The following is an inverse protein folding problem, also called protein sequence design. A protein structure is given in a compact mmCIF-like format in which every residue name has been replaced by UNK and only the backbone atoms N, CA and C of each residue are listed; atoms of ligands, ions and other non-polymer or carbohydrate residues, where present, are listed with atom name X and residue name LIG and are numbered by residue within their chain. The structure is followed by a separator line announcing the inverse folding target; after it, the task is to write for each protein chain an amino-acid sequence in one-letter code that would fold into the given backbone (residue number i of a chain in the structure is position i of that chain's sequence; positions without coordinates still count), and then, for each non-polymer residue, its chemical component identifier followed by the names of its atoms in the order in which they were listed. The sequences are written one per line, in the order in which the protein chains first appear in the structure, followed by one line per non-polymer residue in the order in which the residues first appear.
data_IF_027479571892
#
_entry.id   IF_027479571892
#
_cell.length_a   1.000
_cell.length_b   1.000
_cell.length_c   1.000
_cell.angle_alpha   90.00
_cell.angle_beta   90.00
_cell.angle_gamma   90.00
#
_symmetry.space_group_name_H-M   'P 1'
#
loop_
_entity.id
_entity.type
_entity.pdbx_description
1 polymer ?
#
# COMPACT_ATOMS: atom_id res chain seq x y z
N UNK A 1 15.19 4.15 6.25
CA UNK A 1 14.60 2.79 5.16
C UNK A 1 13.00 2.75 5.44
N UNK A 2 12.34 2.91 4.12
CA UNK A 2 11.15 2.54 4.17
C UNK A 2 10.71 1.42 3.07
N UNK A 3 10.44 0.32 3.34
CA UNK A 3 9.83 -0.20 2.59
C UNK A 3 8.50 -1.55 2.30
N UNK A 4 8.03 -1.64 1.82
CA UNK A 4 6.37 -2.43 1.90
C UNK A 4 6.38 -3.58 0.81
N UNK A 5 6.36 -4.71 2.29
CA UNK A 5 6.18 -6.09 1.86
C UNK A 5 4.48 -6.65 1.10
N UNK A 6 4.64 -7.94 0.66
CA UNK A 6 3.48 -7.92 0.43
C UNK A 6 3.92 -9.74 -0.15
N UNK A 7 2.29 -10.26 0.46
CA UNK A 7 1.77 -11.51 0.53
C UNK A 7 1.00 -11.90 -0.28
N UNK A 8 0.65 -13.11 -0.42
CA UNK A 8 -0.73 -13.73 -0.95
C UNK A 8 -0.76 -15.32 0.35
N UNK A 9 -1.90 -15.70 0.53
CA UNK A 9 -1.70 -16.17 1.54
C UNK A 9 -1.93 -17.80 0.53
N UNK A 10 -2.26 -17.77 -0.76
CA UNK A 10 -2.38 -19.36 -1.43
C UNK A 10 -1.39 -18.93 -2.78
N UNK A 11 0.29 -18.48 -2.55
CA UNK A 11 1.13 -17.93 -3.32
C UNK A 11 1.06 -18.92 -4.89
N UNK A 12 0.74 -20.33 -4.79
CA UNK A 12 1.09 -21.40 -5.61
C UNK A 12 0.11 -21.54 -6.97
N UNK A 13 -1.12 -21.00 -6.66
CA UNK A 13 -2.15 -21.02 -7.73
C UNK A 13 -2.14 -19.27 -8.43
N UNK A 14 -2.80 -19.28 -9.86
CA UNK A 14 -3.18 -18.01 -10.02
C UNK A 14 -4.13 -16.89 -9.03
N UNK A 15 -3.67 -15.85 -9.14
CA UNK A 15 -4.39 -15.02 -8.44
C UNK A 15 -5.98 -14.60 -8.54
N UNK A 16 -6.75 -14.34 -7.75
CA UNK A 16 -8.05 -14.26 -8.07
C UNK A 16 -8.26 -12.81 -7.05
N UNK A 17 -9.68 -12.37 -7.59
CA UNK A 17 -9.69 -10.89 -6.91
C UNK A 17 -9.79 -11.01 -5.73
N UNK A 18 -10.11 -11.69 -5.21
CA UNK A 18 -10.49 -12.21 -3.43
C UNK A 18 -9.62 -12.78 -2.57
N UNK A 19 -8.22 -12.82 -3.11
CA UNK A 19 -7.29 -13.64 -2.99
C UNK A 19 -6.82 -12.62 -1.08
N UNK A 20 -6.59 -13.52 -0.33
CA UNK A 20 -6.11 -13.23 0.72
C UNK A 20 -4.87 -12.92 0.83
N UNK A 21 -4.46 -12.32 1.94
CA UNK A 21 -2.58 -11.33 1.97
C UNK A 21 -2.04 -10.94 2.77
N UNK A 22 -1.26 -10.49 3.03
CA UNK A 22 -0.67 -9.63 4.11
C UNK A 22 0.34 -8.44 3.72
N UNK A 23 -0.09 -7.37 4.42
CA UNK A 23 0.88 -6.03 4.17
C UNK A 23 1.64 -6.09 5.11
N UNK A 24 3.26 -5.91 4.96
CA UNK A 24 4.08 -5.37 5.68
C UNK A 24 4.71 -4.12 5.60
N UNK A 25 4.37 -2.63 6.21
CA UNK A 25 5.19 -1.95 5.98
C UNK A 25 6.21 -1.56 7.12
N UNK A 26 7.39 -1.45 6.91
CA UNK A 26 8.73 -1.18 7.57
C UNK A 26 9.09 0.45 7.45
N UNK A 27 9.41 1.19 8.65
CA UNK A 27 10.26 2.35 8.78
C UNK A 27 10.94 2.44 9.69
N UNK A 28 11.84 2.49 9.31
CA UNK A 28 13.50 2.38 10.11
C UNK A 28 13.01 1.39 10.83
N UNK A 29 13.11 1.21 12.26
CA UNK A 29 13.02 0.38 13.49
C UNK A 29 11.18 -0.04 13.70
N UNK A 30 10.20 0.47 12.96
CA UNK A 30 8.91 0.56 12.91
C UNK A 30 8.03 -0.53 11.87
N UNK A 31 7.91 -1.57 12.68
CA UNK A 31 6.92 -2.39 11.80
C UNK A 31 5.73 -2.85 12.06
N UNK A 32 4.48 -2.05 10.67
CA UNK A 32 3.36 -2.24 10.45
C UNK A 32 3.07 -3.58 10.23
N UNK A 33 2.77 -4.39 10.12
CA UNK A 33 2.21 -6.40 9.44
C UNK A 33 1.04 -6.43 10.04
N UNK A 34 0.29 -7.14 9.16
CA UNK A 34 -1.36 -7.41 9.28
C UNK A 34 -0.85 -9.16 9.53
N UNK A 35 0.47 -10.10 9.05
CA UNK A 35 0.82 -11.34 9.55
C UNK A 35 0.61 -11.73 10.93
N UNK A 36 0.75 -10.66 12.03
CA UNK A 36 0.53 -10.59 13.40
C UNK A 36 -0.53 -11.77 13.87
N UNK A 37 -1.51 -11.52 12.71
CA UNK A 37 -3.08 -12.49 13.80
C UNK A 37 -3.70 -12.69 12.64
N UNK A 38 -3.93 -13.79 11.44
CA UNK A 38 -4.87 -14.75 11.17
C UNK A 38 -5.80 -13.40 10.80
N UNK A 39 -6.28 -12.46 11.83
CA UNK A 39 -7.85 -11.95 11.79
C UNK A 39 -7.71 -10.70 10.93
N UNK A 40 -6.18 -10.13 11.06
CA UNK A 40 -5.81 -9.07 10.20
C UNK A 40 -5.54 -9.61 8.41
N UNK A 41 -5.41 -10.32 8.30
CA UNK A 41 -5.69 -11.01 6.80
C UNK A 41 -6.65 -10.45 5.84
N UNK A 42 -5.85 -10.15 4.70
CA UNK A 42 -6.84 -8.71 3.90
C UNK A 42 -7.05 -9.42 2.96
N UNK A 43 -7.94 -8.84 1.83
CA UNK A 43 -8.12 -9.34 0.34
C UNK A 43 -7.31 -8.07 -0.45
N UNK A 44 -5.50 -8.90 -0.48
CA UNK A 44 -5.16 -7.95 -0.99
C UNK A 44 -4.99 -7.11 -2.21
N UNK A 45 -5.68 -7.45 -3.15
CA UNK A 45 -5.74 -6.82 -4.42
C UNK A 45 -6.42 -5.50 -4.05
N UNK A 46 -7.61 -5.64 -3.36
CA UNK A 46 -8.81 -4.50 -3.12
C UNK A 46 -8.31 -3.67 -1.91
N UNK A 47 -7.46 -4.17 -1.05
CA UNK A 47 -6.51 -3.27 0.29
C UNK A 47 -5.73 -2.47 -0.63
N UNK A 48 -4.75 -2.98 -1.80
CA UNK A 48 -3.54 -2.29 -2.13
C UNK A 48 -4.59 -0.79 -3.12
N UNK A 49 -5.69 -1.59 -3.98
CA UNK A 49 -6.19 -0.16 -4.51
C UNK A 49 -6.59 1.45 -3.50
N UNK A 50 -7.14 0.56 -2.28
CA UNK A 50 -7.69 1.87 -1.45
C UNK A 50 -5.89 2.51 -0.43
N UNK A 51 -5.02 1.83 -0.32
CA UNK A 51 -3.96 2.14 0.18
C UNK A 51 -3.25 3.60 -1.29
N UNK A 52 -3.17 2.69 -2.26
CA UNK A 52 -2.76 3.56 -3.00
C UNK A 52 -3.50 4.72 -3.51
N UNK A 53 -4.87 4.68 -3.33
CA UNK A 53 -5.64 6.18 -3.79
C UNK A 53 -6.19 6.85 -2.88
N UNK A 54 -5.75 6.45 -1.48
CA UNK A 54 -5.73 7.16 -0.83
C UNK A 54 -4.14 7.70 -0.10
N UNK A 55 -2.69 7.29 -0.16
CA UNK A 55 -1.64 7.47 -0.24
C UNK A 55 -1.24 8.86 -2.14
N UNK A 56 -2.28 8.73 -2.29
CA UNK A 56 -2.59 9.43 -3.70
C UNK A 56 -2.81 10.73 -3.72
N UNK A 57 -4.20 10.40 -3.02
CA UNK A 57 -4.73 12.29 -2.49
C UNK A 57 -3.80 12.72 -1.81
N UNK A 58 -3.50 14.05 -2.53
CA UNK A 58 -2.68 15.22 -1.87
C UNK A 58 -3.39 16.44 -1.28
N UNK A 59 -5.06 15.93 -1.33
CA UNK A 59 -5.65 17.19 -0.60
C UNK A 59 -6.25 16.57 0.94
N UNK A 60 -6.29 15.51 1.10
CA UNK A 60 -6.52 14.89 2.14
C UNK A 60 -4.91 14.92 3.47
N UNK A 61 -5.62 15.77 4.56
CA UNK A 61 -4.78 15.86 5.34
C UNK A 61 -4.64 14.74 6.52
N UNK A 62 -5.42 14.25 6.61
CA UNK A 62 -5.53 12.96 7.44
C UNK A 62 -6.19 11.71 7.23
N UNK A 63 -5.61 10.56 6.91
CA UNK A 63 -6.93 9.73 6.44
C UNK A 63 -6.57 8.04 6.93
N UNK A 64 -7.13 7.42 7.23
CA UNK A 64 -7.04 5.93 7.64
C UNK A 64 -7.41 4.93 6.85
N UNK A 65 -5.86 3.89 6.02
CA UNK A 65 -6.18 2.69 5.27
C UNK A 65 -6.45 1.54 6.78
N UNK A 66 -7.97 1.31 6.39
CA UNK A 66 -8.30 -0.21 7.05
C UNK A 66 -8.22 -1.06 6.12
N UNK A 67 -7.55 -2.22 6.20
CA UNK A 67 -7.41 -3.38 4.81
C UNK A 67 -8.48 -3.91 5.16
N UNK A 68 -9.45 -4.25 3.56
CA UNK A 68 -10.39 -4.86 3.62
C UNK A 68 -10.56 -6.04 3.80
N UNK A 69 -11.47 -6.41 4.65
CA UNK A 69 -12.18 -7.72 4.99
C UNK A 69 -11.22 -7.99 6.43
N UNK A 70 -10.32 -7.09 7.10
CA UNK A 70 -9.29 -7.08 8.25
C UNK A 70 -9.71 -6.23 8.87
N UNK A 71 -9.39 -6.22 10.43
CA UNK A 71 -9.52 -4.74 11.31
C UNK A 71 -7.80 -4.60 11.50
N UNK A 72 -6.88 -4.69 11.14
CA UNK A 72 -5.72 -4.13 10.10
C UNK A 72 -6.12 -2.78 9.79
N UNK A 73 -5.67 -1.76 10.52
CA UNK A 73 -5.34 -0.13 9.74
C UNK A 73 -4.21 0.70 10.18
N UNK A 74 -3.98 1.62 9.49
CA UNK A 74 -2.62 2.18 9.38
C UNK A 74 -3.33 3.70 9.13
N UNK A 75 -3.43 4.84 10.29
CA UNK A 75 -3.18 5.80 9.87
C UNK A 75 -2.36 6.74 9.49
N UNK A 76 -2.75 8.03 8.41
CA UNK A 76 -1.63 8.83 8.22
C UNK A 76 -2.14 10.08 8.24
N UNK A 77 -1.27 11.34 8.85
CA UNK A 77 -1.28 12.17 8.84
C UNK A 77 -0.05 12.87 7.89
N UNK A 78 -0.65 13.98 7.05
CA UNK A 78 0.03 14.60 5.92
C UNK A 78 0.31 15.91 6.56
N UNK A 79 1.74 16.35 6.89
CA UNK A 79 2.30 17.42 7.06
C UNK A 79 3.37 17.96 5.81
N UNK A 80 2.57 19.02 5.05
CA UNK A 80 3.36 19.61 3.93
C UNK A 80 3.96 18.61 3.22
N UNK A 81 5.46 18.39 3.09
CA UNK A 81 6.21 17.73 2.09
C UNK A 81 5.86 15.69 2.81
N UNK A 82 6.12 15.94 4.19
CA UNK A 82 6.05 14.43 5.31
C UNK A 82 4.67 14.26 5.67
N UNK A 83 4.70 12.79 6.44
CA UNK A 83 3.72 12.02 6.40
C UNK A 83 4.13 11.35 7.98
N UNK A 84 3.04 11.27 8.79
CA UNK A 84 3.51 10.48 10.47
C UNK A 84 2.61 9.43 9.74
N UNK A 85 2.80 8.16 10.69
CA UNK A 85 2.08 7.25 10.38
C UNK A 85 1.93 6.65 11.97
N UNK A 86 0.64 6.29 12.39
CA UNK A 86 0.00 5.99 13.33
C UNK A 86 -0.62 4.46 13.35
N UNK A 87 0.12 3.64 13.99
CA UNK A 87 -0.90 2.67 14.06
C UNK A 87 -1.09 1.61 15.73
N UNK A 88 -1.30 1.10 16.16
CA UNK A 88 -1.47 0.66 17.97
C UNK A 88 -1.09 1.98 18.87
N UNK A 89 -1.75 3.14 18.93
CA UNK A 89 -0.59 4.34 20.02
C UNK A 89 0.69 4.52 19.67
N UNK A 90 1.51 3.99 18.48
CA UNK A 90 2.39 4.05 17.85
C UNK A 90 2.64 5.33 17.45
N UNK A 91 3.76 6.38 16.82
CA UNK A 91 3.80 7.06 15.55
C UNK A 91 4.95 7.21 15.51
N UNK A 92 5.21 7.17 13.93
CA UNK A 92 6.57 7.32 13.63
C UNK A 92 6.73 8.49 13.47
N UNK A 93 8.62 8.96 13.44
CA UNK A 93 9.02 10.27 13.27
C UNK A 93 8.26 10.51 11.38
N UNK A 94 7.94 12.02 11.56
CA UNK A 94 7.54 12.61 9.97
C UNK A 94 8.57 11.88 9.01
N UNK A 95 7.78 11.05 8.15
CA UNK A 95 8.90 10.69 6.65
C UNK A 95 8.87 11.31 6.11
N UNK A 96 10.03 11.44 4.63
CA UNK A 96 9.60 12.26 3.37
C UNK A 96 8.03 11.56 2.73
N UNK A 97 7.14 12.08 1.70
CA UNK A 97 6.36 11.50 0.93
C UNK A 97 6.70 11.02 -0.15
N UNK A 98 7.37 11.54 -0.80
CA UNK A 98 8.18 10.86 -1.83
C UNK A 98 8.61 9.18 -1.57
N UNK A 99 9.26 9.76 -0.53
CA UNK A 99 10.24 8.14 -0.43
C UNK A 99 9.27 7.02 0.20
N UNK A 100 8.30 7.36 0.97
CA UNK A 100 6.57 6.66 0.71
C UNK A 100 6.58 6.12 -0.22
N UNK A 101 6.09 7.12 -1.06
CA UNK A 101 5.74 6.53 -2.54
C UNK A 101 6.15 5.87 -3.15
N UNK A 102 7.43 6.15 -2.66
CA UNK A 102 8.44 5.15 -3.86
C UNK A 102 8.48 3.73 -3.43
N UNK A 103 8.50 3.42 -2.07
CA UNK A 103 8.46 2.29 -1.62
C UNK A 103 7.44 1.40 -1.65
N UNK A 104 6.56 2.23 -1.55
CA UNK A 104 4.85 1.63 -2.00
C UNK A 104 5.18 1.04 -3.45
N UNK A 105 5.61 1.78 -4.68
CA UNK A 105 6.10 1.21 -6.16
C UNK A 105 6.60 0.40 -6.02
N UNK A 106 8.01 0.36 -5.57
CA UNK A 106 8.94 -0.73 -5.88
C UNK A 106 8.66 -2.18 -4.89
N UNK A 107 7.56 -2.12 -3.93
CA UNK A 107 6.70 -3.06 -2.96
C UNK A 107 5.69 -4.03 -3.92
N UNK A 108 5.03 -2.83 -4.92
CA UNK A 108 4.76 -3.23 -5.80
C UNK A 108 4.82 -4.03 -6.99
N UNK A 109 5.81 -3.23 -7.71
CA UNK A 109 6.61 -3.94 -8.44
C UNK A 109 7.31 -5.55 -8.22
N UNK A 110 7.58 -5.45 -6.63
CA UNK A 110 8.53 -6.70 -6.65
C UNK A 110 7.35 -7.38 -6.60
N UNK A 111 6.17 -7.63 -5.81
CA UNK A 111 5.16 -8.08 -6.30
C UNK A 111 4.55 -8.93 -7.00
N UNK A 112 4.43 -7.94 -8.15
CA UNK A 112 3.76 -8.15 -9.67
C UNK A 112 4.50 -8.62 -10.58
N UNK A 113 6.18 -8.53 -10.05
CA UNK A 113 7.12 -9.30 -11.17
C UNK A 113 6.76 -10.94 -10.78
N UNK A 114 5.98 -11.41 -9.67
CA UNK A 114 5.49 -13.04 -9.71
C UNK A 114 4.83 -13.32 -10.75
N UNK A 115 4.67 -14.20 -11.55
CA UNK A 115 3.32 -14.21 -12.77
C UNK A 115 2.21 -14.54 -11.97
N UNK A 116 2.07 -15.48 -11.23
CA UNK A 116 1.35 -16.12 -10.12
C UNK A 116 0.54 -14.86 -9.57
N UNK A 117 1.10 -13.62 -9.27
CA UNK A 117 0.49 -12.63 -8.62
C UNK A 117 -0.31 -11.53 -9.72
N UNK A 118 -0.39 -12.12 -10.81
CA UNK A 118 -1.23 -11.11 -11.75
C UNK A 118 -2.38 -11.49 -11.43
N UNK A 119 -2.92 -10.25 -11.59
CA UNK A 119 -4.24 -10.73 -12.02
C UNK A 119 -4.94 -11.09 -13.37
N UNK A 120 -5.68 -11.79 -13.31
CA UNK A 120 -6.26 -11.75 -14.58
C UNK A 120 -6.82 -10.68 -15.61
N UNK A 121 -6.82 -10.19 -16.94
CA UNK A 121 -6.68 -9.02 -17.59
C UNK A 121 -7.98 -8.81 -17.76
N UNK A 122 -9.09 -9.31 -17.36
CA UNK A 122 -10.65 -9.59 -17.85
C UNK A 122 -11.18 -9.07 -16.52
N UNK A 123 -10.37 -9.01 -15.38
CA UNK A 123 -10.54 -8.68 -13.90
C UNK A 123 -11.01 -7.05 -14.12
N UNK A 124 -12.36 -6.58 -12.92
CA UNK A 124 -12.59 -5.24 -12.64
C UNK A 124 -11.48 -4.92 -11.97
N UNK A 125 -11.19 -5.81 -10.61
CA UNK A 125 -10.09 -5.25 -9.80
C UNK A 125 -8.39 -4.83 -10.56
N UNK A 126 -8.33 -6.08 -11.40
CA UNK A 126 -7.28 -6.05 -12.07
C UNK A 126 -7.20 -4.25 -12.99
N UNK A 127 -8.38 -4.21 -13.49
CA UNK A 127 -8.26 -2.89 -13.98
C UNK A 127 -8.25 -1.69 -12.55
N UNK A 128 -8.67 -1.89 -12.24
CA UNK A 128 -8.69 -0.69 -10.65
C UNK A 128 -7.13 -0.61 -10.31
N UNK A 129 -6.98 -1.94 -10.16
CA UNK A 129 -5.34 -1.92 -9.76
C UNK A 129 -4.49 -1.10 -10.93
N UNK A 130 -4.62 -1.65 -12.34
CA UNK A 130 -3.62 -0.65 -12.88
C UNK A 130 -4.08 0.92 -12.98
N UNK A 131 -5.10 1.41 -12.35
CA UNK A 131 -5.83 2.85 -12.42
C UNK A 131 -4.50 3.04 -11.54
N UNK A 132 -4.66 2.60 -10.25
CA UNK A 132 -4.32 3.14 -9.00
C UNK A 132 -2.53 3.44 -9.40
N UNK A 133 -1.83 2.15 -9.55
CA UNK A 133 -0.65 2.57 -10.12
C UNK A 133 -0.37 3.32 -10.89
N UNK A 134 -1.06 3.69 -11.90
CA UNK A 134 -1.20 4.53 -13.44
C UNK A 134 -1.40 5.97 -12.32
N UNK A 135 -1.96 5.91 -11.27
CA UNK A 135 -2.20 7.39 -10.46
C UNK A 135 -1.20 7.15 -9.35
N UNK A 136 -0.30 6.86 -9.10
CA UNK A 136 0.85 6.14 -8.08
C UNK A 136 2.26 7.04 -8.44
N UNK A 137 2.34 6.64 -10.12
CA UNK A 137 3.29 6.66 -10.92
C UNK A 137 2.77 8.13 -11.40
N UNK A 138 2.07 8.41 -11.85
CA UNK A 138 1.86 9.72 -12.42
C UNK A 138 2.15 11.00 -11.08
N UNK A 139 1.57 10.62 -9.78
CA UNK A 139 1.86 11.07 -8.78
C UNK A 139 3.15 11.81 -8.26
N UNK A 140 3.94 10.58 -8.18
CA UNK A 140 5.24 10.21 -8.21
C UNK A 140 6.19 11.58 -9.47
N UNK A 141 5.61 11.39 -10.62
CA UNK A 141 6.25 12.13 -11.85
C UNK A 141 6.23 13.75 -11.20
N UNK A 142 4.70 14.05 -10.72
CA UNK A 142 4.52 15.37 -10.25
C UNK A 142 5.22 15.88 -9.21
N UNK A 143 6.24 15.10 -7.77
CA UNK A 143 6.80 15.34 -7.52
C UNK A 143 8.12 15.68 -7.68
N UNK A 144 8.72 14.74 -8.67
CA UNK A 144 9.99 15.02 -9.38
C UNK A 144 10.07 16.26 -9.93
N UNK A 145 9.16 16.50 -10.51
CA UNK A 145 9.17 17.75 -11.50
C UNK A 145 8.54 18.92 -11.09
N UNK A 146 7.66 19.07 -9.74
CA UNK A 146 7.72 20.27 -8.55
C UNK A 146 7.54 19.62 -7.21
N UNK A 147 8.81 19.67 -6.47
CA UNK A 147 9.10 19.18 -5.52
C UNK A 147 7.92 20.23 -4.66
N UNK A 148 7.35 19.76 -2.89
CA UNK A 148 6.58 19.90 -2.85
C UNK A 148 6.87 21.36 -1.26
#
# INVERSE_FOLDING_TARGET
MIKLYLSRTVAEEPASDFDMGDIELIIDSFIFNSSASPRHQCMIYISLIELIDKLTDTKAKRFEFVAVDSSFSIKFKNIKSTVEIIHNHQITPAIDRVELLKAVDEGLNEFLSTEKNCLPTHSRIAADLCNAINNLKTTLLKFENNPP
#
